data_IF_648101337476
#
_entry.id   IF_648101337476
#
_cell.length_a   1.000
_cell.length_b   1.000
_cell.length_c   1.000
_cell.angle_alpha   90.00
_cell.angle_beta   90.00
_cell.angle_gamma   90.00
#
_symmetry.space_group_name_H-M   'P 1'
#
loop_
_entity.id
_entity.type
_entity.pdbx_description
1 polymer ?
#
# COMPACT_ATOMS: atom_id res chain seq x y z
N UNK A 1 -11.73 72.21 -22.15
CA UNK A 1 -12.64 70.77 -21.43
C UNK A 1 -11.33 69.67 -21.42
N UNK A 2 -10.82 69.36 -20.47
CA UNK A 2 -10.41 67.55 -20.68
C UNK A 2 -11.01 66.89 -20.01
N UNK A 3 -11.19 65.68 -20.66
CA UNK A 3 -11.94 64.43 -20.12
C UNK A 3 -10.57 63.62 -20.01
N UNK A 4 -10.44 63.34 -18.49
CA UNK A 4 -9.40 62.31 -17.92
C UNK A 4 -10.22 60.97 -18.00
N UNK A 5 -9.68 60.01 -18.97
CA UNK A 5 -10.34 58.43 -18.59
C UNK A 5 -9.28 57.82 -17.95
N UNK A 6 -9.66 57.01 -16.90
CA UNK A 6 -9.16 56.74 -15.75
C UNK A 6 -9.47 55.46 -16.27
N UNK A 7 -7.82 54.20 -16.96
CA UNK A 7 -8.05 52.90 -16.85
C UNK A 7 -7.99 52.29 -15.76
N UNK A 8 -8.75 51.88 -15.05
CA UNK A 8 -8.19 50.82 -13.99
C UNK A 8 -7.91 49.81 -14.38
N UNK A 9 -7.19 49.34 -14.50
CA UNK A 9 -6.28 47.66 -14.68
C UNK A 9 -6.21 47.19 -13.28
N UNK A 10 -7.27 45.83 -14.60
CA UNK A 10 -7.41 44.72 -12.99
C UNK A 10 -6.52 44.03 -13.17
N UNK A 11 -5.20 43.76 -12.48
CA UNK A 11 -4.45 42.39 -12.73
C UNK A 11 -5.30 41.16 -12.11
N UNK A 12 -5.31 40.47 -12.99
CA UNK A 12 -5.71 38.62 -12.94
C UNK A 12 -4.53 38.31 -12.43
N UNK A 13 -4.54 37.81 -10.84
CA UNK A 13 -3.10 37.01 -10.21
C UNK A 13 -3.70 35.35 -10.37
N UNK A 14 -3.39 34.80 -11.46
CA UNK A 14 -3.38 33.72 -12.20
C UNK A 14 -2.51 32.92 -11.17
N UNK A 15 -3.01 32.34 -10.20
CA UNK A 15 -2.68 31.40 -8.74
C UNK A 15 -2.26 29.83 -9.53
N UNK A 16 -0.85 29.98 -9.99
CA UNK A 16 -0.82 28.77 -11.03
C UNK A 16 -0.38 27.72 -9.25
N UNK A 17 -1.73 26.89 -9.42
CA UNK A 17 -1.06 25.69 -8.26
C UNK A 17 -1.03 24.52 -8.90
N UNK A 18 0.47 24.31 -8.62
CA UNK A 18 1.24 23.04 -9.11
C UNK A 18 1.30 22.03 -8.46
N UNK A 19 0.25 21.22 -9.14
CA UNK A 19 -0.42 20.02 -8.56
C UNK A 19 0.94 19.18 -8.51
N UNK A 20 1.63 18.86 -7.18
CA UNK A 20 2.68 17.89 -7.19
C UNK A 20 2.15 16.61 -7.43
N UNK A 21 2.16 16.36 -8.45
CA UNK A 21 1.69 14.45 -9.08
C UNK A 21 3.04 13.82 -8.70
N UNK A 22 2.69 13.46 -7.54
CA UNK A 22 3.00 11.93 -6.89
C UNK A 22 2.70 11.08 -7.40
N UNK A 23 4.30 10.34 -8.48
CA UNK A 23 4.16 9.54 -9.53
C UNK A 23 3.53 8.14 -9.63
N UNK A 24 3.29 8.25 -7.93
CA UNK A 24 1.97 6.81 -7.47
C UNK A 24 0.66 7.20 -7.50
N UNK A 25 0.18 6.23 -7.91
CA UNK A 25 -1.17 6.34 -8.11
C UNK A 25 -2.18 6.71 -6.47
N UNK A 26 -3.56 6.55 -6.75
CA UNK A 26 -4.64 6.68 -5.20
C UNK A 26 -4.63 5.55 -5.10
N UNK A 27 -4.36 4.75 -3.77
CA UNK A 27 -4.69 3.64 -3.26
C UNK A 27 -5.90 3.09 -3.54
N UNK A 28 -6.24 2.21 -3.91
CA UNK A 28 -7.39 1.46 -4.60
C UNK A 28 -7.73 1.46 -3.47
N UNK A 29 -9.72 1.71 -3.70
CA UNK A 29 -10.51 1.65 -3.08
C UNK A 29 -11.79 -0.12 -2.83
N UNK A 30 -11.06 -0.89 -3.35
CA UNK A 30 -11.44 -2.39 -3.87
C UNK A 30 -11.07 -2.72 -2.76
N UNK A 31 -11.99 -3.50 -1.87
CA UNK A 31 -12.67 -4.20 -0.62
C UNK A 31 -11.42 -5.86 -1.01
N UNK A 32 -11.04 -6.07 0.05
CA UNK A 32 -10.17 -7.29 0.05
C UNK A 32 -10.97 -8.14 1.09
N UNK A 33 -10.71 -9.27 1.28
CA UNK A 33 -11.20 -9.94 2.72
C UNK A 33 -10.27 -10.48 3.12
N UNK A 34 -10.05 -10.65 4.91
CA UNK A 34 -9.07 -10.89 5.37
C UNK A 34 -8.83 -12.35 6.01
N UNK A 35 -8.08 -12.93 6.03
CA UNK A 35 -7.93 -14.54 6.58
C UNK A 35 -8.83 -14.86 7.81
N UNK A 36 -9.29 -13.84 8.60
CA UNK A 36 -10.38 -14.24 9.48
C UNK A 36 -11.83 -13.85 8.96
N UNK A 37 -11.94 -13.68 7.94
CA UNK A 37 -13.24 -13.76 7.12
C UNK A 37 -13.52 -12.17 7.02
N UNK A 38 -13.27 -10.91 7.93
CA UNK A 38 -13.51 -9.66 7.46
C UNK A 38 -13.64 -8.93 5.94
N UNK A 39 -14.55 -8.54 5.44
CA UNK A 39 -14.20 -7.55 4.37
C UNK A 39 -13.80 -6.48 4.77
N UNK A 40 -12.61 -5.77 4.12
CA UNK A 40 -12.16 -4.43 4.04
C UNK A 40 -11.96 -3.85 3.19
N UNK A 41 -11.85 -2.35 2.86
CA UNK A 41 -11.07 -1.36 2.40
C UNK A 41 -10.00 -0.82 2.78
N UNK A 42 -8.87 -1.59 1.96
CA UNK A 42 -7.32 -0.61 2.84
C UNK A 42 -7.31 0.65 3.34
N UNK A 43 -8.20 1.37 1.90
CA UNK A 43 -7.56 2.74 1.78
C UNK A 43 -8.26 3.63 3.07
N UNK A 44 -9.81 2.58 3.69
CA UNK A 44 -9.87 3.03 4.91
C UNK A 44 -9.49 2.86 6.09
N UNK A 45 -8.53 1.49 6.45
CA UNK A 45 -8.22 1.49 7.46
C UNK A 45 -6.09 1.65 7.72
N UNK A 46 -6.16 3.08 6.67
CA UNK A 46 -4.87 3.08 6.79
C UNK A 46 -4.73 4.49 7.01
N UNK A 47 -5.73 5.09 7.67
CA UNK A 47 -5.97 6.56 8.04
C UNK A 47 -5.81 6.57 9.78
N UNK A 48 -4.62 7.37 9.76
CA UNK A 48 -4.34 7.87 11.39
C UNK A 48 -3.33 7.24 12.09
N UNK A 49 -2.77 6.51 11.28
CA UNK A 49 -1.85 5.62 11.98
C UNK A 49 -0.65 5.47 10.46
N UNK A 50 0.54 5.39 11.19
CA UNK A 50 1.62 4.71 9.94
C UNK A 50 1.52 3.22 9.69
N UNK A 51 1.60 3.10 8.62
CA UNK A 51 1.05 1.78 7.66
C UNK A 51 2.36 1.02 7.00
N UNK A 52 2.43 0.06 7.29
CA UNK A 52 3.35 -0.31 6.12
C UNK A 52 2.25 -1.71 5.16
N UNK A 53 2.27 -1.67 3.96
CA UNK A 53 1.70 -2.48 3.35
C UNK A 53 3.10 -3.46 2.36
N UNK A 54 2.43 -4.95 2.65
CA UNK A 54 3.38 -6.19 1.97
C UNK A 54 2.89 -6.70 1.27
N UNK A 55 2.89 -6.44 -0.18
CA UNK A 55 2.15 -7.41 -0.96
C UNK A 55 3.00 -8.43 -1.49
N UNK A 56 2.39 -9.83 -1.96
CA UNK A 56 2.55 -10.52 -3.00
C UNK A 56 1.62 -10.68 -4.07
N UNK A 57 1.93 -10.81 -5.29
CA UNK A 57 1.22 -11.01 -6.64
C UNK A 57 1.39 -12.03 -7.38
N UNK A 58 2.39 -13.04 -6.53
CA UNK A 58 2.40 -14.83 -7.12
C UNK A 58 2.68 -15.55 -5.87
N UNK A 59 2.62 -16.42 -6.26
CA UNK A 59 3.28 -17.76 -4.81
C UNK A 59 4.51 -17.36 -4.45
N UNK A 60 5.76 -17.38 -5.33
CA UNK A 60 6.80 -17.51 -4.97
C UNK A 60 6.91 -15.97 -4.40
N UNK A 61 6.71 -14.91 -4.56
CA UNK A 61 6.19 -13.38 -3.81
C UNK A 61 6.29 -13.76 -1.97
N UNK A 62 5.18 -14.78 -1.87
CA UNK A 62 4.51 -15.31 -0.62
C UNK A 62 5.68 -15.31 0.45
N UNK A 63 6.22 -15.94 0.32
CA UNK A 63 7.94 -16.33 1.23
C UNK A 63 8.38 -15.22 1.26
N UNK A 64 8.74 -14.34 0.58
CA UNK A 64 8.97 -13.13 0.51
C UNK A 64 8.32 -12.32 1.82
N UNK A 65 6.73 -12.17 1.10
CA UNK A 65 6.02 -11.60 2.31
C UNK A 65 6.07 -11.31 3.63
N UNK A 66 6.10 -12.55 3.81
CA UNK A 66 6.27 -13.64 5.26
C UNK A 66 7.81 -13.15 6.04
N UNK A 67 8.90 -12.85 5.13
CA UNK A 67 9.74 -12.28 5.96
C UNK A 67 9.82 -11.37 6.20
N UNK A 68 9.39 -10.43 5.56
CA UNK A 68 9.23 -8.88 5.54
C UNK A 68 8.44 -8.88 7.10
N UNK A 69 7.14 -9.26 6.74
CA UNK A 69 6.34 -8.74 7.91
C UNK A 69 7.32 -9.27 9.31
N UNK A 70 7.66 -10.49 9.41
CA UNK A 70 8.66 -11.06 10.43
C UNK A 70 9.27 -9.99 10.64
N UNK A 71 10.41 -9.54 10.00
CA UNK A 71 11.47 -8.51 10.63
C UNK A 71 11.02 -7.60 10.58
N UNK A 72 10.01 -7.01 10.71
CA UNK A 72 9.05 -5.52 10.90
C UNK A 72 9.17 -5.82 12.42
N UNK A 73 7.92 -6.96 12.90
CA UNK A 73 7.62 -7.31 13.76
C UNK A 73 8.82 -7.91 15.07
N UNK A 74 9.72 -7.94 14.27
CA UNK A 74 11.34 -8.18 15.46
C UNK A 74 12.03 -6.95 15.89
N UNK A 75 11.82 -6.13 14.58
CA UNK A 75 12.41 -4.72 15.24
C UNK A 75 11.34 -3.44 15.98
N UNK A 76 12.52 -3.57 17.10
CA UNK A 76 12.00 -2.23 17.83
C UNK A 76 11.49 -0.95 17.57
N UNK A 77 11.97 -0.41 16.48
CA UNK A 77 12.03 0.93 15.63
C UNK A 77 11.21 0.54 15.31
N UNK A 78 10.52 -0.19 14.57
CA UNK A 78 9.25 -0.55 14.12
C UNK A 78 7.70 -0.69 14.44
N UNK A 79 8.13 -0.87 16.15
CA UNK A 79 7.32 -1.20 17.08
C UNK A 79 5.91 -0.04 16.97
N UNK A 80 4.55 0.05 17.00
CA UNK A 80 3.31 0.54 16.43
C UNK A 80 3.28 0.58 15.40
N UNK A 81 4.02 0.45 13.78
CA UNK A 81 3.87 0.38 13.21
C UNK A 81 2.77 -0.54 12.43
N UNK A 82 1.46 -0.15 12.10
CA UNK A 82 0.43 -1.17 11.47
C UNK A 82 1.51 -1.94 10.01
N UNK A 83 0.92 -3.22 10.52
CA UNK A 83 1.59 -4.00 9.02
C UNK A 83 0.08 -4.79 8.37
N UNK A 84 -0.23 -4.73 7.14
CA UNK A 84 -0.90 -5.32 6.62
C UNK A 84 -0.20 -6.01 5.30
N UNK A 85 0.01 -7.38 4.99
CA UNK A 85 -0.15 -8.43 4.65
C UNK A 85 -0.59 -8.57 3.20
N UNK A 86 -0.38 -8.64 2.49
CA UNK A 86 -1.44 -8.32 1.07
C UNK A 86 -1.00 -9.68 0.51
N UNK A 87 -1.65 -10.73 -0.55
CA UNK A 87 -1.81 -11.92 -1.45
C UNK A 87 -2.92 -11.61 -2.30
N UNK A 88 -2.40 -11.51 -3.62
CA UNK A 88 -3.33 -11.59 -4.80
C UNK A 88 -3.51 -13.04 -5.34
N UNK A 89 -4.64 -13.31 -5.47
CA UNK A 89 -4.93 -14.91 -5.86
C UNK A 89 -5.94 -14.55 -6.91
N UNK A 90 -6.43 -13.41 -7.55
CA UNK A 90 -7.32 -13.40 -8.59
C UNK A 90 -6.88 -14.45 -9.88
N UNK A 91 -5.91 -14.43 -10.39
CA UNK A 91 -5.39 -15.43 -10.98
C UNK A 91 -5.66 -16.83 -11.11
N UNK A 92 -6.09 -17.07 -9.38
CA UNK A 92 -6.02 -18.53 -9.35
C UNK A 92 -7.59 -19.01 -9.68
N UNK A 93 -7.99 -20.15 -10.35
CA UNK A 93 -9.23 -20.93 -10.62
C UNK A 93 -10.17 -20.34 -9.32
N UNK A 94 -11.19 -20.38 -9.72
CA UNK A 94 -12.30 -19.92 -8.61
C UNK A 94 -12.62 -21.23 -7.36
N UNK A 95 -12.24 -22.49 -7.89
CA UNK A 95 -12.28 -24.04 -7.27
C UNK A 95 -11.31 -24.01 -6.41
N UNK A 96 -10.43 -23.40 -6.40
CA UNK A 96 -9.37 -23.51 -5.70
C UNK A 96 -8.72 -22.50 -4.78
N UNK A 97 -9.55 -21.54 -5.16
CA UNK A 97 -9.42 -19.84 -4.58
C UNK A 97 -9.41 -20.11 -2.67
N UNK A 98 -10.67 -21.32 -2.20
CA UNK A 98 -10.87 -21.57 -1.33
C UNK A 98 -10.06 -22.32 -0.73
N UNK A 99 -9.03 -23.48 -1.04
CA UNK A 99 -7.96 -24.39 -0.94
C UNK A 99 -6.77 -23.46 -0.23
N UNK A 100 -6.39 -22.34 -1.35
CA UNK A 100 -5.20 -21.63 -1.21
C UNK A 100 -5.29 -20.89 0.13
N UNK A 101 -6.68 -20.05 0.09
CA UNK A 101 -7.35 -19.27 1.72
C UNK A 101 -6.97 -20.31 2.86
N UNK A 102 -7.53 -21.29 2.91
CA UNK A 102 -7.57 -22.08 3.56
C UNK A 102 -5.88 -22.71 4.27
N UNK A 103 -5.09 -22.55 3.41
CA UNK A 103 -3.69 -22.87 3.17
C UNK A 103 -2.89 -21.89 3.60
N UNK A 104 -3.06 -20.52 3.41
CA UNK A 104 -2.18 -19.33 4.20
C UNK A 104 -2.97 -19.66 5.43
N UNK A 105 -4.06 -19.37 5.69
CA UNK A 105 -4.78 -19.32 7.28
C UNK A 105 -3.92 -20.31 7.92
N UNK A 106 -4.10 -21.12 8.03
CA UNK A 106 -2.84 -22.08 8.81
C UNK A 106 -1.31 -21.66 9.13
N UNK A 107 -0.85 -20.81 7.72
CA UNK A 107 0.06 -20.40 7.81
C UNK A 107 0.35 -19.20 8.74
N UNK A 108 -0.66 -18.57 8.96
CA UNK A 108 -0.58 -17.12 9.51
C UNK A 108 -1.06 -17.35 10.93
N UNK A 109 -0.92 -16.99 12.10
CA UNK A 109 -1.33 -16.93 13.68
C UNK A 109 -2.30 -16.13 13.50
N UNK A 110 -3.45 -16.41 14.83
CA UNK A 110 -4.85 -16.18 14.76
C UNK A 110 -4.55 -14.42 14.54
N UNK A 111 -3.69 -13.82 15.69
CA UNK A 111 -3.56 -12.71 15.63
C UNK A 111 -3.23 -11.90 14.65
N UNK A 112 -2.80 -12.35 13.47
CA UNK A 112 -2.32 -11.82 12.78
C UNK A 112 -3.27 -11.46 11.18
N UNK A 113 -4.57 -12.81 11.33
CA UNK A 113 -5.17 -12.67 10.70
C UNK A 113 -5.92 -11.78 9.49
N UNK A 114 -6.40 -11.06 10.38
CA UNK A 114 -6.86 -9.45 10.74
C UNK A 114 -6.73 -8.25 9.54
N UNK A 115 -5.00 -8.49 9.59
CA UNK A 115 -4.02 -7.57 9.05
C UNK A 115 -3.64 -8.72 7.51
N UNK A 116 -3.83 -9.43 7.18
CA UNK A 116 -3.65 -10.44 6.29
C UNK A 116 -4.66 -10.34 4.93
N UNK A 117 -4.70 -9.23 4.14
CA UNK A 117 -5.69 -9.17 3.18
C UNK A 117 -5.66 -9.83 1.88
N UNK A 118 -6.51 -10.62 1.19
CA UNK A 118 -6.51 -11.51 0.13
C UNK A 118 -7.47 -10.75 -0.91
N UNK A 119 -6.70 -10.60 -1.83
CA UNK A 119 -7.57 -9.76 -3.20
C UNK A 119 -7.72 -11.26 -4.06
N UNK A 120 -9.48 -11.39 -4.17
CA UNK A 120 -9.53 -12.57 -5.08
C UNK A 120 -10.14 -11.66 -6.71
N UNK A 121 -10.12 -10.40 -6.28
CA UNK A 121 -10.98 -9.63 -7.63
C UNK A 121 -9.46 -9.10 -8.82
N UNK A 122 -9.94 -8.16 -9.58
CA UNK A 122 -9.58 -7.54 -10.27
C UNK A 122 -8.04 -6.77 -9.71
N UNK A 123 -7.13 -7.43 -9.95
CA UNK A 123 -5.66 -6.74 -9.13
C UNK A 123 -4.92 -5.90 -9.68
N UNK A 124 -5.65 -5.49 -11.13
CA UNK A 124 -4.97 -4.57 -11.75
C UNK A 124 -4.82 -2.96 -10.64
N UNK A 125 -5.72 -2.72 -10.35
CA UNK A 125 -5.04 -1.22 -9.62
C UNK A 125 -4.30 -1.59 -8.27
N UNK A 126 -4.42 -2.67 -7.74
CA UNK A 126 -2.77 -2.91 -6.92
C UNK A 126 -1.68 -2.68 -7.63
N UNK A 127 -1.23 -3.73 -8.66
CA UNK A 127 0.01 -3.87 -9.37
C UNK A 127 0.13 -2.66 -9.76
N UNK A 128 -0.86 -1.91 -10.21
CA UNK A 128 -0.76 -0.35 -10.69
C UNK A 128 -0.31 0.34 -9.52
N UNK A 129 -0.54 0.40 -8.41
CA UNK A 129 -0.28 0.74 -7.27
C UNK A 129 1.13 0.86 -6.67
N UNK A 130 1.35 -0.45 -6.49
CA UNK A 130 3.01 -1.04 -5.94
C UNK A 130 3.74 -0.87 -7.65
N UNK A 131 3.59 -0.24 -8.38
CA UNK A 131 4.15 -0.24 -9.52
C UNK A 131 5.18 -1.79 -9.92
N UNK A 132 3.73 -2.73 -9.97
CA UNK A 132 4.67 -4.09 -10.19
C UNK A 132 5.66 -4.43 -11.44
N UNK A 133 6.44 -4.74 -11.51
CA UNK A 133 7.38 -4.77 -12.80
C UNK A 133 7.94 -6.26 -13.18
N UNK A 134 7.90 -7.18 -11.31
CA UNK A 134 8.58 -8.83 -11.08
C UNK A 134 7.49 -9.04 -10.04
N UNK A 135 6.68 -9.93 -10.52
CA UNK A 135 5.56 -10.28 -9.40
C UNK A 135 6.27 -11.78 -8.78
N UNK A 136 7.64 -12.21 -9.04
CA UNK A 136 8.38 -12.86 -8.13
C UNK A 136 8.99 -12.44 -6.67
N UNK A 137 8.89 -11.05 -6.35
CA UNK A 137 9.41 -10.53 -5.60
C UNK A 137 7.82 -9.96 -4.60
N UNK A 138 8.38 -9.93 -3.32
CA UNK A 138 7.52 -9.15 -2.82
C UNK A 138 7.53 -7.08 -2.97
N UNK A 139 6.48 -6.78 -2.76
CA UNK A 139 6.58 -5.26 -2.19
C UNK A 139 6.13 -4.64 -1.17
N UNK A 140 6.81 -3.38 -0.91
CA UNK A 140 6.76 -2.97 0.41
C UNK A 140 6.50 -1.46 0.05
N UNK A 141 5.55 -0.98 1.09
CA UNK A 141 4.70 0.39 0.98
C UNK A 141 4.56 1.29 2.15
N UNK A 142 5.41 2.30 2.65
CA UNK A 142 5.37 2.44 4.22
C UNK A 142 4.37 3.88 3.65
N UNK A 143 3.03 3.97 4.31
CA UNK A 143 2.64 5.56 4.22
C UNK A 143 2.40 6.06 5.94
N UNK A 144 2.37 7.58 5.82
CA UNK A 144 2.19 8.32 7.02
C UNK A 144 0.63 8.41 7.18
N UNK A 145 0.32 8.79 8.76
CA UNK A 145 -0.98 8.55 8.95
C UNK A 145 -2.55 9.16 7.71
N UNK A 146 -1.74 10.27 6.47
CA UNK A 146 -2.35 10.93 5.88
C UNK A 146 -2.45 9.66 4.77
N UNK A 147 -2.41 8.74 4.60
CA UNK A 147 -2.46 7.71 3.67
C UNK A 147 -1.17 8.04 2.35
N UNK A 148 -0.14 9.08 2.96
CA UNK A 148 0.27 9.26 2.05
C UNK A 148 1.61 8.38 1.75
N UNK A 149 2.38 7.88 1.01
CA UNK A 149 3.43 7.47 0.55
C UNK A 149 5.23 8.17 1.22
N UNK A 150 5.03 7.71 1.96
CA UNK A 150 6.94 8.05 2.16
C UNK A 150 7.98 6.84 1.93
N UNK A 151 7.63 6.05 1.76
CA UNK A 151 8.66 5.27 0.87
C UNK A 151 8.03 3.82 0.67
N UNK A 152 9.08 3.36 -0.52
CA UNK A 152 8.37 2.33 -1.01
C UNK A 152 9.72 1.13 -1.79
N UNK A 153 9.79 -0.06 -1.96
CA UNK A 153 10.84 -1.01 -2.40
C UNK A 153 10.04 -2.02 -2.86
N UNK A 154 11.23 -2.93 -3.40
CA UNK A 154 10.65 -4.57 -3.33
C UNK A 154 11.86 -5.18 -3.16
N UNK A 155 11.17 -7.03 -3.37
CA UNK A 155 12.60 -7.59 -3.08
C UNK A 155 12.42 -7.48 -1.33
N UNK A 156 13.66 -8.45 -1.09
CA UNK A 156 13.82 -8.45 0.77
C UNK A 156 15.32 -8.56 0.87
N UNK A 157 15.81 -7.37 1.05
CA UNK A 157 17.47 -6.84 1.44
C UNK A 157 17.54 -6.52 2.90
N UNK A 158 18.58 -6.61 3.51
CA UNK A 158 18.94 -5.77 4.66
C UNK A 158 19.01 -4.10 4.78
N UNK A 159 19.78 -3.87 3.31
CA UNK A 159 19.94 -2.48 3.33
C UNK A 159 18.38 -2.02 2.98
N UNK A 160 17.05 -2.34 2.20
CA UNK A 160 15.71 -1.94 2.05
C UNK A 160 15.01 -1.74 3.69
N UNK A 161 15.08 -2.60 4.48
CA UNK A 161 14.88 -2.59 5.73
C UNK A 161 15.46 -1.14 6.86
N UNK A 162 16.27 -1.20 6.42
CA UNK A 162 17.16 -0.09 6.74
C UNK A 162 16.91 1.44 6.65
N UNK A 163 16.35 1.59 5.12
CA UNK A 163 15.59 2.63 4.48
C UNK A 163 14.33 2.94 4.72
N UNK A 164 13.82 1.59 5.47
CA UNK A 164 12.12 1.66 5.30
C UNK A 164 12.00 2.70 6.81
N UNK A 165 13.28 2.01 8.11
CA UNK A 165 12.68 2.87 9.54
C UNK A 165 13.88 4.46 9.26
N UNK A 166 14.71 4.93 8.04
CA UNK A 166 15.13 5.56 8.00
C UNK A 166 13.64 6.59 7.33
N UNK A 167 13.32 6.25 6.75
CA UNK A 167 11.69 6.99 6.04
C UNK A 167 10.73 7.15 7.23
N UNK A 168 10.76 6.40 8.38
CA UNK A 168 9.53 6.41 9.48
C UNK A 168 9.50 7.78 10.42
N UNK A 169 11.30 7.84 10.80
CA UNK A 169 11.67 8.82 11.31
C UNK A 169 11.41 10.31 10.67
#
# INVERSE_FOLDING_TARGET
MAVRSLFQGWAILVASTIAVVNGFGQMPDTAGETLSGKRIVLAEQVRGHAVVLVAGFSHEAGNGTGAWVKAIHADPALAGVIVYEIAEIAGAPGLIRGMIKSGMKKGVPAAEQDNFVVLTEDAKPWRSYFEVGDDQVPYVILLDPSGKILWHGHGFAADLEAQLKTALH
#
